data_IF_303094581166
#
_entry.id   IF_303094581166
#
_cell.length_a   1.000
_cell.length_b   1.000
_cell.length_c   1.000
_cell.angle_alpha   90.00
_cell.angle_beta   90.00
_cell.angle_gamma   90.00
#
_symmetry.space_group_name_H-M   'P 1'
#
loop_
_entity.id
_entity.type
_entity.pdbx_description
1 polymer ?
#
# COMPACT_ATOMS: atom_id res chain seq x y z
N UNK A 1 2.90 -1.90 -23.98
CA UNK A 1 3.52 -2.71 -22.84
C UNK A 1 4.01 -4.08 -22.92
N UNK A 2 5.04 -4.62 -22.76
CA UNK A 2 5.39 -6.07 -22.63
C UNK A 2 3.97 -6.76 -22.78
N UNK A 3 4.30 -8.25 -23.16
CA UNK A 3 3.08 -9.45 -23.42
C UNK A 3 3.22 -9.46 -21.25
N UNK A 4 4.56 -10.04 -20.97
CA UNK A 4 5.23 -10.57 -19.46
C UNK A 4 6.22 -9.16 -19.11
N UNK A 5 5.68 -8.46 -17.91
CA UNK A 5 6.83 -7.57 -17.05
C UNK A 5 7.21 -8.76 -16.42
N UNK A 6 8.87 -8.65 -16.54
CA UNK A 6 10.08 -9.30 -15.84
C UNK A 6 10.57 -8.24 -15.26
N UNK A 7 11.15 -8.69 -14.01
CA UNK A 7 12.37 -7.32 -13.07
C UNK A 7 13.05 -7.08 -13.52
N UNK A 8 13.85 -7.98 -14.79
CA UNK A 8 15.24 -7.08 -15.35
C UNK A 8 14.40 -5.83 -16.42
N UNK A 9 13.58 -6.45 -16.77
CA UNK A 9 12.76 -5.51 -17.87
C UNK A 9 12.17 -3.71 -17.29
N UNK A 10 11.78 -4.30 -15.71
CA UNK A 10 10.79 -2.98 -15.17
C UNK A 10 12.39 -2.20 -14.47
N UNK A 11 12.99 -2.59 -13.83
CA UNK A 11 14.13 -2.25 -13.04
C UNK A 11 14.92 -1.66 -14.09
N UNK A 12 15.32 -1.99 -15.33
CA UNK A 12 16.13 -1.67 -16.64
C UNK A 12 15.96 -0.03 -17.00
N UNK A 13 14.67 0.39 -16.63
CA UNK A 13 14.21 0.90 -16.95
C UNK A 13 13.97 2.81 -16.31
N UNK A 14 14.64 3.70 -17.43
CA UNK A 14 15.28 4.61 -16.85
C UNK A 14 14.38 5.71 -16.04
N UNK A 15 13.09 5.58 -16.39
CA UNK A 15 11.79 6.18 -15.64
C UNK A 15 11.73 5.65 -14.21
N UNK A 16 12.27 3.96 -14.08
CA UNK A 16 11.93 3.91 -12.87
C UNK A 16 13.18 4.05 -11.80
N UNK A 17 14.24 4.25 -12.67
CA UNK A 17 15.66 4.25 -11.97
C UNK A 17 15.16 5.85 -11.48
N UNK A 18 14.75 7.00 -12.48
CA UNK A 18 14.56 8.30 -11.92
C UNK A 18 13.78 8.24 -10.75
N UNK A 19 12.40 7.58 -10.72
CA UNK A 19 11.66 7.38 -10.14
C UNK A 19 12.19 7.64 -8.47
N UNK A 20 12.87 6.40 -8.40
CA UNK A 20 13.54 6.13 -7.12
C UNK A 20 14.48 7.27 -6.23
N UNK A 21 15.17 7.85 -7.50
CA UNK A 21 16.20 8.95 -7.10
C UNK A 21 15.59 10.11 -6.74
N UNK A 22 14.23 10.18 -6.98
CA UNK A 22 13.01 11.39 -7.04
C UNK A 22 12.01 10.91 -5.29
N UNK A 23 12.88 9.34 -4.59
CA UNK A 23 11.90 9.39 -3.69
C UNK A 23 10.58 8.84 -3.88
N UNK A 24 10.25 8.68 -5.19
CA UNK A 24 8.69 8.17 -5.81
C UNK A 24 8.82 6.33 -5.53
N UNK A 25 7.83 5.96 -5.88
CA UNK A 25 7.77 4.46 -5.27
C UNK A 25 7.24 3.90 -7.00
N UNK A 26 7.77 3.14 -8.03
CA UNK A 26 7.30 2.82 -9.05
C UNK A 26 6.40 1.75 -8.58
N UNK A 27 4.97 1.55 -9.04
CA UNK A 27 4.13 0.70 -9.43
C UNK A 27 3.83 -0.46 -10.11
N UNK A 28 3.95 0.21 -11.35
CA UNK A 28 3.90 -0.63 -12.74
C UNK A 28 4.20 0.22 -13.54
N UNK A 29 3.67 0.07 -14.67
CA UNK A 29 3.57 0.48 -16.39
C UNK A 29 2.16 0.50 -16.37
N UNK A 30 1.70 1.60 -16.77
CA UNK A 30 0.59 2.57 -17.49
C UNK A 30 0.23 1.40 -19.26
N UNK A 31 -0.76 1.01 -18.85
CA UNK A 31 -1.18 0.13 -20.16
C UNK A 31 -1.50 0.91 -21.36
N UNK A 32 -1.61 2.07 -21.54
CA UNK A 32 -2.12 3.34 -22.77
C UNK A 32 -0.94 3.82 -22.95
N UNK A 33 -0.23 4.05 -22.11
CA UNK A 33 0.83 5.23 -22.18
C UNK A 33 2.62 4.51 -21.89
N UNK A 34 2.36 3.68 -21.61
CA UNK A 34 3.76 2.75 -21.35
C UNK A 34 4.71 3.38 -20.32
N UNK A 35 4.01 4.23 -19.32
CA UNK A 35 4.98 5.19 -18.63
C UNK A 35 5.07 4.61 -17.35
N UNK A 36 5.84 4.98 -16.57
CA UNK A 36 5.74 4.43 -14.78
C UNK A 36 4.66 5.11 -14.22
N UNK A 37 4.32 4.52 -13.50
CA UNK A 37 3.23 4.59 -12.45
C UNK A 37 4.09 4.70 -10.99
N UNK A 38 3.67 5.64 -10.64
CA UNK A 38 4.53 5.85 -9.44
C UNK A 38 3.43 6.16 -8.11
N UNK A 39 3.89 6.29 -6.89
CA UNK A 39 3.48 6.25 -6.24
C UNK A 39 4.07 7.30 -5.26
N UNK A 40 4.06 8.30 -4.29
CA UNK A 40 4.23 9.29 -4.01
C UNK A 40 4.25 8.84 -2.00
N UNK A 41 5.53 8.81 -1.53
CA UNK A 41 4.78 8.80 0.04
C UNK A 41 4.61 10.13 0.82
N UNK A 42 3.52 10.53 1.62
CA UNK A 42 3.33 11.39 1.93
C UNK A 42 2.37 12.19 0.96
N UNK A 43 2.17 11.58 -0.33
CA UNK A 43 1.38 12.43 -1.24
C UNK A 43 -0.18 11.78 -1.77
N UNK A 44 -0.63 11.06 -0.36
CA UNK A 44 -1.56 10.64 -0.66
C UNK A 44 -1.64 8.59 0.03
N UNK A 45 -2.06 8.22 1.18
CA UNK A 45 -2.10 6.82 1.39
C UNK A 45 -2.77 5.70 0.44
N UNK A 46 -2.07 4.73 0.21
CA UNK A 46 -2.30 3.97 -0.58
C UNK A 46 -2.93 2.99 -0.23
N UNK A 47 -4.04 2.02 -0.81
CA UNK A 47 -5.15 1.28 -0.52
C UNK A 47 -4.38 -0.17 -1.80
N UNK A 48 -4.20 -1.31 -1.55
CA UNK A 48 -3.77 -2.66 -2.52
C UNK A 48 -5.15 -3.41 -1.98
N UNK A 49 -5.85 -3.62 -3.18
CA UNK A 49 -7.39 -4.46 -2.98
C UNK A 49 -6.76 -5.86 -3.59
N UNK A 50 -6.75 -6.78 -3.22
CA UNK A 50 -6.65 -8.26 -3.57
C UNK A 50 -7.16 -9.36 -3.22
N UNK A 51 -7.74 -10.59 -3.80
CA UNK A 51 -8.07 -11.63 -3.25
C UNK A 51 -7.08 -12.66 -2.91
N UNK A 52 -5.81 -12.55 -3.40
CA UNK A 52 -4.64 -13.63 -3.36
C UNK A 52 -3.05 -13.03 -2.81
N UNK A 53 -3.33 -14.15 -2.12
CA UNK A 53 -1.78 -14.12 -1.27
C UNK A 53 -0.88 -13.26 -1.95
N UNK A 54 -0.41 -14.30 -3.02
CA UNK A 54 0.47 -13.84 -3.76
C UNK A 54 1.00 -12.78 -4.29
N UNK A 55 -0.52 -11.77 -4.60
CA UNK A 55 -0.41 -10.94 -5.40
C UNK A 55 0.10 -9.70 -3.93
N UNK A 56 -0.01 -9.72 -2.46
CA UNK A 56 0.12 -9.24 -1.54
C UNK A 56 1.62 -9.46 -1.35
N UNK A 57 2.03 -10.65 -1.11
CA UNK A 57 3.56 -10.94 -1.25
C UNK A 57 4.18 -10.22 -2.63
N UNK A 58 4.28 -10.09 -3.48
CA UNK A 58 4.86 -9.84 -4.91
C UNK A 58 4.59 -7.77 -4.18
N UNK A 59 3.84 -7.44 -4.41
CA UNK A 59 3.79 -5.97 -3.86
C UNK A 59 4.40 -5.59 -2.61
N UNK A 60 4.87 -6.61 -1.36
CA UNK A 60 5.52 -6.16 -0.44
C UNK A 60 6.73 -6.04 -0.87
N UNK A 61 7.10 -7.28 -1.87
CA UNK A 61 8.72 -7.18 -2.44
C UNK A 61 9.28 -6.32 -3.31
N UNK A 62 8.10 -5.47 -4.07
CA UNK A 62 8.22 -4.39 -5.15
C UNK A 62 8.54 -2.99 -4.03
N UNK A 63 7.47 -2.99 -2.62
CA UNK A 63 8.21 -2.12 -1.58
C UNK A 63 9.47 -2.40 -1.01
N UNK A 64 9.73 -3.10 -0.78
CA UNK A 64 10.92 -3.62 -0.20
C UNK A 64 12.17 -3.21 -0.92
N UNK A 65 11.84 -2.84 -1.88
CA UNK A 65 13.19 -2.67 -3.24
C UNK A 65 13.24 -1.52 -3.06
N UNK A 66 12.64 -0.72 -2.46
CA UNK A 66 12.90 0.99 -2.83
C UNK A 66 13.92 1.42 -1.58
N UNK A 67 14.30 2.32 -1.98
CA UNK A 67 15.68 2.64 -0.54
C UNK A 67 15.36 3.49 0.44
N UNK A 68 13.81 3.69 0.62
CA UNK A 68 12.88 4.25 1.44
C UNK A 68 12.77 3.72 2.59
N UNK A 69 12.90 4.26 3.93
CA UNK A 69 12.60 3.70 5.38
C UNK A 69 11.06 2.83 5.09
N UNK A 70 11.20 1.53 5.24
CA UNK A 70 9.62 1.03 4.94
C UNK A 70 9.51 -0.32 6.24
N UNK A 71 8.46 -0.09 6.97
CA UNK A 71 7.94 -1.17 8.54
C UNK A 71 6.78 -1.32 7.70
N UNK A 72 6.92 -3.40 8.25
CA UNK A 72 5.80 -4.09 7.27
C UNK A 72 5.08 -4.64 8.77
N UNK A 73 4.24 -4.37 9.19
CA UNK A 73 3.61 -5.05 9.59
C UNK A 73 2.97 -6.14 9.42
N UNK A 74 3.33 -7.63 9.26
CA UNK A 74 2.51 -8.84 8.60
C UNK A 74 2.59 -9.82 9.74
N UNK A 75 1.63 -10.92 9.12
CA UNK A 75 0.97 -11.94 9.92
C UNK A 75 2.38 -12.88 10.36
N UNK A 76 2.86 -13.61 11.15
CA UNK A 76 3.43 -14.30 11.29
C UNK A 76 4.00 -15.22 9.95
N UNK A 77 3.12 -16.04 9.13
CA UNK A 77 3.88 -17.14 7.89
C UNK A 77 4.42 -15.94 6.96
N UNK A 78 4.65 -14.32 6.93
CA UNK A 78 5.02 -13.62 6.48
C UNK A 78 6.78 -14.15 5.75
N UNK A 79 7.39 -14.22 5.00
CA UNK A 79 8.76 -14.82 4.98
C UNK A 79 9.39 -13.52 4.35
N UNK A 80 9.15 -12.33 4.14
CA UNK A 80 9.48 -10.85 4.07
C UNK A 80 10.54 -10.81 4.97
N UNK A 81 11.76 -10.79 4.98
CA UNK A 81 13.06 -10.35 5.74
C UNK A 81 13.33 -9.03 5.86
N UNK A 82 13.52 -8.53 7.17
CA UNK A 82 14.08 -7.39 7.17
C UNK A 82 15.78 -6.90 6.67
N UNK A 83 15.77 -5.68 6.47
CA UNK A 83 17.26 -5.49 5.53
C UNK A 83 17.27 -3.93 6.30
N UNK A 84 18.65 -3.53 5.82
CA UNK A 84 18.99 -1.95 6.29
C UNK A 84 17.42 -0.92 6.03
N UNK A 85 16.43 -1.06 4.97
CA UNK A 85 15.54 0.03 4.86
C UNK A 85 14.11 -0.54 5.03
N UNK A 86 14.14 -1.96 5.62
CA UNK A 86 12.70 -2.83 5.79
C UNK A 86 12.83 -3.15 7.07
N UNK A 87 12.29 -2.69 7.96
CA UNK A 87 11.35 -3.14 8.89
C UNK A 87 10.24 -4.37 8.86
N UNK A 88 10.28 -5.72 9.24
CA UNK A 88 9.26 -6.49 8.83
C UNK A 88 8.91 -7.21 10.65
N UNK A 89 7.83 -6.57 11.06
CA UNK A 89 7.55 -7.25 12.31
C UNK A 89 6.42 -8.04 12.30
N UNK A 90 6.23 -9.17 12.42
CA UNK A 90 5.31 -10.63 12.47
C UNK A 90 5.00 -11.13 13.58
N UNK A 91 5.19 -10.72 15.20
CA UNK A 91 4.72 -10.66 16.08
C UNK A 91 3.78 -9.65 16.80
N UNK A 92 2.66 -10.47 17.11
CA UNK A 92 1.45 -9.30 17.53
C UNK A 92 1.65 -8.59 18.59
N UNK A 93 2.59 -9.12 19.73
CA UNK A 93 3.25 -8.49 20.90
C UNK A 93 4.23 -7.27 20.66
N UNK A 94 4.87 -7.40 19.58
CA UNK A 94 5.18 -6.34 18.92
C UNK A 94 4.78 -4.90 18.22
N UNK A 95 3.44 -5.50 17.83
CA UNK A 95 2.30 -4.33 16.86
C UNK A 95 2.63 -3.23 18.15
N UNK A 96 1.88 -3.50 18.95
CA UNK A 96 1.18 -2.77 19.93
C UNK A 96 2.15 -1.26 20.43
N UNK A 97 3.63 -1.83 20.44
CA UNK A 97 4.39 -0.96 21.20
C UNK A 97 5.28 -0.58 19.78
N UNK A 98 5.29 -0.52 18.88
CA UNK A 98 5.67 -0.04 17.60
C UNK A 98 4.28 0.94 17.01
N UNK A 99 3.56 0.58 17.25
CA UNK A 99 1.87 1.32 17.00
C UNK A 99 2.17 2.53 17.98
N UNK A 100 1.89 2.56 19.22
CA UNK A 100 1.83 2.82 20.17
C UNK A 100 3.46 4.58 19.98
N UNK A 101 4.22 3.59 19.45
CA UNK A 101 5.42 5.00 19.29
C UNK A 101 5.56 5.96 18.13
N UNK A 102 5.04 4.95 17.35
CA UNK A 102 5.09 6.02 15.93
C UNK A 102 3.94 7.04 16.21
N UNK A 103 2.53 6.45 16.91
CA UNK A 103 1.32 7.35 16.84
C UNK A 103 2.11 8.26 17.56
N UNK A 104 2.82 8.51 19.11
CA UNK A 104 3.77 9.55 19.48
C UNK A 104 4.38 10.35 18.84
N UNK A 105 5.53 9.65 17.87
CA UNK A 105 6.45 10.55 17.39
C UNK A 105 5.45 11.47 16.54
N UNK A 106 4.41 11.37 15.61
CA UNK A 106 3.37 11.75 14.77
C UNK A 106 3.29 13.02 15.21
N UNK A 107 2.53 13.12 16.81
CA UNK A 107 2.25 14.46 17.58
C UNK A 107 3.24 14.88 18.38
N UNK A 108 4.68 14.21 18.07
CA UNK A 108 5.89 15.41 18.15
C UNK A 108 6.46 16.31 17.10
N UNK A 109 6.27 15.06 15.91
CA UNK A 109 6.90 16.23 14.74
C UNK A 109 5.89 16.91 14.23
N UNK A 110 4.24 16.71 14.47
CA UNK A 110 3.31 17.41 14.08
C UNK A 110 2.97 19.23 14.81
N UNK A 111 4.00 18.89 16.03
CA UNK A 111 3.93 19.76 16.96
C UNK A 111 5.27 20.81 16.50
N UNK A 112 6.42 20.18 16.26
CA UNK A 112 7.52 20.92 15.43
C UNK A 112 7.05 21.07 14.27
N UNK A 113 6.41 21.02 13.39
CA UNK A 113 6.22 21.74 12.18
C UNK A 113 6.78 20.97 11.24
N UNK A 114 7.63 19.53 11.34
CA UNK A 114 8.52 18.50 10.41
C UNK A 114 7.53 17.79 10.10
N UNK A 115 7.40 17.98 8.56
CA UNK A 115 6.58 17.01 7.81
C UNK A 115 7.10 15.93 6.55
N UNK A 116 8.71 16.02 7.12
CA UNK A 116 9.93 15.32 5.94
C UNK A 116 9.22 13.48 6.20
N UNK A 117 8.86 13.27 5.03
CA UNK A 117 8.89 11.71 5.30
C UNK A 117 9.76 10.83 6.08
N UNK A 118 9.47 10.09 7.04
CA UNK A 118 10.28 9.26 7.70
C UNK A 118 10.25 7.90 7.31
N UNK A 119 9.33 7.33 7.37
CA UNK A 119 8.93 5.92 7.03
C UNK A 119 7.41 5.63 6.25
N UNK A 120 7.41 4.79 5.60
CA UNK A 120 6.21 3.83 4.91
C UNK A 120 5.65 3.25 6.02
N UNK A 121 4.60 3.02 6.81
CA UNK A 121 3.98 1.81 7.66
C UNK A 121 2.86 1.17 6.16
N UNK A 122 3.36 -0.15 6.00
CA UNK A 122 2.62 -1.09 5.25
C UNK A 122 1.92 -2.08 6.18
N UNK A 123 0.54 -2.28 6.06
CA UNK A 123 -0.52 -3.23 6.66
C UNK A 123 -0.69 -4.74 5.78
N UNK A 124 0.23 -5.64 5.77
CA UNK A 124 0.20 -6.44 5.08
C UNK A 124 -1.17 -7.54 5.52
N UNK A 125 -2.27 -7.50 4.90
CA UNK A 125 -3.43 -8.52 5.28
C UNK A 125 -4.13 -7.64 6.52
N UNK A 126 -4.56 -6.31 6.30
CA UNK A 126 -5.76 -5.61 7.69
C UNK A 126 -6.37 -6.61 8.01
N UNK A 127 -7.02 -7.31 7.63
CA UNK A 127 -8.44 -7.93 8.25
C UNK A 127 -7.45 -9.34 9.35
N UNK A 128 -6.37 -9.49 8.61
CA UNK A 128 -6.00 -10.56 9.75
C UNK A 128 -5.35 -9.84 11.15
N UNK A 129 -4.67 -8.94 10.29
CA UNK A 129 -3.58 -8.44 11.72
C UNK A 129 -4.67 -7.24 12.76
N UNK A 130 -5.65 -6.91 12.19
CA UNK A 130 -6.56 -6.43 13.04
C UNK A 130 -7.15 -7.41 14.21
N UNK A 131 -7.46 -8.46 13.58
CA UNK A 131 -7.94 -9.45 14.66
C UNK A 131 -6.73 -9.64 15.92
N UNK A 132 -5.66 -9.31 15.67
CA UNK A 132 -4.72 -9.78 16.65
C UNK A 132 -4.17 -8.28 17.35
N UNK A 133 -5.10 -7.18 17.74
CA UNK A 133 -4.88 -5.87 18.20
C UNK A 133 -5.71 -5.69 19.09
N UNK A 134 -5.44 -5.01 20.14
CA UNK A 134 -6.26 -4.32 21.55
C UNK A 134 -7.03 -3.30 21.04
N UNK A 135 -8.15 -2.83 21.28
CA UNK A 135 -8.68 -1.71 21.37
C UNK A 135 -8.19 -0.66 20.83
N UNK A 136 -7.02 0.07 22.00
CA UNK A 136 -6.10 0.89 21.93
C UNK A 136 -5.00 0.81 20.49
N UNK A 137 -4.52 -0.47 20.66
CA UNK A 137 -4.08 -0.28 19.37
C UNK A 137 -4.50 -0.14 17.92
N UNK A 138 -5.84 -0.73 17.56
CA UNK A 138 -6.41 -0.36 16.85
C UNK A 138 -6.66 1.49 16.71
N UNK A 139 -7.33 2.06 17.42
CA UNK A 139 -7.31 3.40 17.39
C UNK A 139 -6.34 3.97 17.29
N UNK A 140 -4.90 3.75 17.41
CA UNK A 140 -3.54 4.55 17.87
C UNK A 140 -3.46 4.15 16.14
N UNK A 141 -3.50 2.67 15.41
CA UNK A 141 -3.32 2.50 13.59
C UNK A 141 -4.57 3.35 13.03
N UNK A 142 -5.79 3.44 14.01
CA UNK A 142 -6.74 4.35 12.50
C UNK A 142 -6.18 5.84 13.21
N UNK A 143 -5.68 6.78 13.86
CA UNK A 143 -5.17 7.92 14.08
C UNK A 143 -3.61 7.91 12.92
N UNK A 144 -2.82 7.01 12.96
CA UNK A 144 -1.72 7.05 11.95
C UNK A 144 -2.20 6.69 10.63
N UNK A 145 -3.50 6.50 10.36
CA UNK A 145 -3.93 6.08 8.81
C UNK A 145 -4.07 7.57 8.54
N UNK A 146 -4.79 7.96 9.55
CA UNK A 146 -5.85 9.63 9.37
C UNK A 146 -4.81 10.55 9.51
N UNK A 147 -3.39 10.64 10.34
CA UNK A 147 -3.07 11.93 10.70
C UNK A 147 -1.30 11.65 10.29
N UNK A 148 -0.83 10.58 9.54
CA UNK A 148 0.62 9.79 9.79
C UNK A 148 1.07 10.55 8.56
N UNK A 149 0.19 10.99 7.43
CA UNK A 149 0.89 11.94 6.69
C UNK A 149 1.62 13.25 6.84
N UNK A 150 0.97 13.68 8.07
CA UNK A 150 1.33 15.31 8.72
C UNK A 150 2.75 15.04 9.44
N UNK A 151 2.82 13.31 9.60
CA UNK A 151 3.71 13.47 10.82
C UNK A 151 5.60 13.15 9.87
N UNK A 152 5.15 12.67 8.63
CA UNK A 152 6.00 12.27 7.57
C UNK A 152 5.76 10.64 7.39
N UNK A 153 4.68 10.03 8.46
CA UNK A 153 4.75 8.25 8.05
C UNK A 153 3.55 8.44 6.76
N UNK A 154 3.84 7.68 5.89
CA UNK A 154 2.34 7.39 4.74
C UNK A 154 2.68 6.35 5.14
N UNK A 155 1.18 5.61 4.93
CA UNK A 155 0.59 4.47 4.94
C UNK A 155 0.38 3.79 3.70
N UNK A 156 0.75 2.44 3.11
CA UNK A 156 0.27 1.59 2.12
C UNK A 156 -0.77 0.38 3.17
N UNK A 157 -1.83 0.30 2.59
CA UNK A 157 -2.63 -1.21 3.02
C UNK A 157 -3.17 -1.94 2.14
N UNK A 158 -2.90 -3.21 2.58
CA UNK A 158 -3.20 -4.49 1.78
C UNK A 158 -3.90 -4.83 2.31
N UNK A 159 -5.34 -5.63 1.56
CA UNK A 159 -6.38 -5.93 2.05
C UNK A 159 -7.82 -6.49 1.13
N UNK A 160 -8.67 -7.25 1.79
CA UNK A 160 -9.29 -7.76 0.73
C UNK A 160 -10.66 -7.04 0.59
N UNK A 161 -11.43 -7.28 -0.45
CA UNK A 161 -12.45 -6.85 -0.80
C UNK A 161 -13.91 -6.88 0.61
N UNK A 162 -13.42 -8.07 1.47
CA UNK A 162 -14.59 -7.96 2.74
C UNK A 162 -14.18 -6.73 3.00
N UNK A 163 -13.36 -5.95 3.26
CA UNK A 163 -12.81 -5.10 4.02
C UNK A 163 -14.13 -4.47 3.90
N UNK A 164 -15.25 -4.05 3.47
CA UNK A 164 -16.41 -3.27 2.73
C UNK A 164 -17.28 -3.60 3.96
N UNK A 165 -17.42 -4.65 4.42
CA UNK A 165 -18.11 -5.16 5.52
C UNK A 165 -17.33 -4.87 6.92
N UNK A 166 -16.18 -4.43 6.85
CA UNK A 166 -15.89 -4.65 8.79
C UNK A 166 -16.34 -3.00 8.97
N UNK A 167 -16.37 -2.65 10.29
CA UNK A 167 -17.24 -1.05 10.45
C UNK A 167 -15.91 -0.86 11.91
N UNK A 168 -14.76 -1.09 12.35
CA UNK A 168 -13.65 -1.16 12.89
C UNK A 168 -12.92 0.11 12.28
N UNK A 169 -12.67 1.41 13.12
CA UNK A 169 -12.19 2.22 13.10
C UNK A 169 -10.98 2.26 12.04
N UNK A 170 -10.13 1.15 11.91
CA UNK A 170 -8.74 1.05 10.98
C UNK A 170 -9.41 1.00 9.77
N UNK A 171 -10.37 -0.19 9.82
CA UNK A 171 -11.06 -0.01 8.23
C UNK A 171 -11.84 1.15 7.84
N UNK A 172 -12.48 1.96 8.24
CA UNK A 172 -13.20 3.39 7.86
C UNK A 172 -11.97 3.66 7.50
N UNK A 173 -10.97 4.10 8.16
CA UNK A 173 -9.94 5.20 7.69
C UNK A 173 -9.54 4.73 6.11
N UNK A 174 -9.13 3.19 6.24
CA UNK A 174 -8.19 2.53 4.91
C UNK A 174 -9.07 2.58 3.91
N UNK A 175 -10.88 2.51 3.94
CA UNK A 175 -11.72 3.06 2.73
C UNK A 175 -11.95 4.31 2.51
N UNK A 176 -11.62 4.97 3.06
CA UNK A 176 -11.33 6.70 2.92
C UNK A 176 -10.48 7.47 1.85
N UNK A 177 -9.37 5.88 1.62
CA UNK A 177 -7.72 6.30 0.84
C UNK A 177 -8.28 6.47 -0.80
N UNK A 178 -7.70 7.90 -1.34
CA UNK A 178 -8.42 8.70 -2.38
C UNK A 178 -7.56 8.01 -3.78
N UNK A 179 -6.55 6.89 -3.25
CA UNK A 179 -5.49 5.75 -4.03
C UNK A 179 -5.37 4.64 -4.25
N UNK A 180 -5.85 3.87 -5.11
CA UNK A 180 -5.81 2.38 -4.81
C UNK A 180 -5.47 1.68 -5.96
N UNK A 181 -4.92 0.48 -5.76
CA UNK A 181 -4.47 -0.26 -6.62
C UNK A 181 -5.27 -1.44 -6.58
N UNK A 182 -5.66 -2.40 -7.81
CA UNK A 182 -6.73 -3.05 -7.22
C UNK A 182 -6.13 -4.45 -8.32
N UNK A 183 -6.41 -5.67 -7.79
CA UNK A 183 -5.96 -6.62 -8.56
C UNK A 183 -7.53 -7.57 -8.32
N UNK A 184 -8.42 -6.38 -8.43
CA UNK A 184 -9.93 -7.25 -8.71
C UNK A 184 -11.05 -6.41 -9.88
N UNK A 185 -11.55 -7.12 -10.37
CA UNK A 185 -12.48 -6.29 -11.03
C UNK A 185 -13.34 -5.04 -10.36
N UNK A 186 -13.28 -4.03 -11.26
CA UNK A 186 -14.14 -2.92 -10.84
C UNK A 186 -15.95 -3.39 -10.13
N UNK A 187 -16.63 -4.31 -11.16
CA UNK A 187 -17.43 -4.82 -10.51
C UNK A 187 -17.36 -5.51 -8.87
N UNK A 188 -16.05 -6.33 -8.78
CA UNK A 188 -16.72 -7.57 -7.86
C UNK A 188 -16.24 -6.74 -6.60
N UNK A 189 -16.08 -5.56 -6.37
CA UNK A 189 -15.70 -4.86 -5.52
C UNK A 189 -16.84 -2.98 -4.91
N UNK A 190 -16.89 -3.20 -3.81
CA UNK A 190 -17.39 -1.88 -3.47
C UNK A 190 -16.73 -0.74 -2.56
N UNK A 191 -15.44 -1.45 -2.10
CA UNK A 191 -14.86 -0.52 -1.18
C UNK A 191 -13.92 0.90 -2.28
N UNK A 192 -13.67 0.66 -3.22
CA UNK A 192 -12.70 1.65 -3.80
C UNK A 192 -13.84 2.33 -4.68
N UNK A 193 -14.54 3.54 -4.46
CA UNK A 193 -15.12 4.49 -5.72
C UNK A 193 -14.94 4.63 -6.72
N UNK A 194 -15.15 4.06 -7.92
CA UNK A 194 -14.91 4.28 -9.33
C UNK A 194 -16.12 4.81 -10.31
N UNK A 195 -15.90 6.20 -10.62
CA UNK A 195 -16.65 6.40 -11.55
C UNK A 195 -16.37 5.92 -13.66
N UNK A 196 -15.35 5.75 -13.90
CA UNK A 196 -15.02 5.48 -15.15
C UNK A 196 -15.29 3.68 -15.65
N UNK A 197 -16.66 2.78 -14.89
CA UNK A 197 -16.72 1.43 -14.54
C UNK A 197 -16.95 1.41 -16.08
N UNK A 198 -16.17 0.24 -16.26
CA UNK A 198 -16.27 -0.57 -18.04
C UNK A 198 -17.71 -0.65 -17.97
N UNK A 199 -18.40 -1.04 -19.48
CA UNK A 199 -19.49 -1.54 -19.52
C UNK A 199 -19.80 -3.20 -19.60
N UNK A 200 -18.20 -3.78 -20.15
CA UNK A 200 -18.25 -5.33 -19.56
C UNK A 200 -16.75 -5.61 -19.36
N UNK A 201 -16.42 -5.88 -18.27
CA UNK A 201 -15.47 -5.89 -17.64
C UNK A 201 -15.39 -7.26 -17.54
N UNK A 202 -13.86 -8.00 -18.38
CA UNK A 202 -13.16 -8.92 -18.61
C UNK A 202 -12.68 -9.56 -16.79
N UNK A 203 -11.91 -10.69 -16.98
CA UNK A 203 -11.26 -10.98 -15.85
C UNK A 203 -9.74 -10.33 -15.92
N UNK A 204 -9.25 -9.87 -15.14
CA UNK A 204 -7.97 -9.63 -14.87
C UNK A 204 -6.82 -10.59 -14.98
N UNK A 205 -5.84 -10.35 -15.88
CA UNK A 205 -4.62 -11.11 -15.72
C UNK A 205 -3.78 -10.96 -14.67
N UNK A 206 -2.71 -12.02 -14.36
CA UNK A 206 -2.52 -11.65 -13.33
C UNK A 206 -1.69 -10.16 -13.26
N UNK A 207 -1.23 -9.97 -13.74
CA UNK A 207 -0.14 -8.96 -13.59
C UNK A 207 -0.88 -7.16 -14.09
N UNK A 208 -2.03 -7.49 -14.34
CA UNK A 208 -3.03 -6.15 -14.79
C UNK A 208 -3.89 -5.79 -13.68
N UNK A 209 -4.09 -4.86 -13.10
CA UNK A 209 -4.29 -4.05 -11.69
C UNK A 209 -5.05 -2.73 -12.36
N UNK A 210 -5.81 -2.07 -11.69
CA UNK A 210 -6.10 -1.03 -11.78
C UNK A 210 -5.11 -0.37 -10.90
N UNK A 211 -5.01 0.91 -11.32
CA UNK A 211 -4.23 2.33 -10.52
C UNK A 211 -5.73 3.56 -10.46
N UNK A 212 -5.76 3.74 -9.18
CA UNK A 212 -7.14 4.27 -8.98
C UNK A 212 -7.02 5.44 -8.58
N UNK A 213 -7.23 6.95 -8.73
CA UNK A 213 -6.53 7.88 -8.16
C UNK A 213 -8.15 9.00 -8.35
N UNK A 214 -8.43 9.72 -7.38
CA UNK A 214 -9.89 10.33 -7.67
C UNK A 214 -10.53 9.92 -8.30
N UNK A 215 -11.29 8.94 -7.96
CA UNK A 215 -12.22 8.17 -8.67
C UNK A 215 -12.12 7.31 -10.18
N UNK A 216 -11.35 7.48 -10.57
CA UNK A 216 -10.46 7.63 -12.02
C UNK A 216 -9.51 6.10 -12.20
N UNK A 217 -10.06 5.13 -13.02
CA UNK A 217 -9.35 3.96 -12.58
C UNK A 217 -8.63 3.56 -13.87
N UNK A 218 -7.12 3.32 -13.81
CA UNK A 218 -6.71 3.46 -15.23
C UNK A 218 -5.86 1.84 -14.75
N UNK A 219 -5.81 1.21 -16.17
CA UNK A 219 -5.00 -0.17 -16.42
C UNK A 219 -3.95 0.30 -15.95
N UNK A 220 -2.82 -0.49 -15.10
CA UNK A 220 -1.29 -0.56 -15.43
C UNK A 220 -0.68 -2.10 -15.16
N UNK A 221 0.26 -2.43 -15.42
CA UNK A 221 0.89 -3.61 -15.21
C UNK A 221 1.77 -4.01 -14.31
N UNK A 222 1.85 -4.77 -13.48
CA UNK A 222 2.53 -4.96 -12.45
C UNK A 222 3.41 -6.19 -12.57
N UNK A 223 4.58 -5.92 -11.56
CA UNK A 223 5.49 -6.87 -11.28
C UNK A 223 4.73 -7.74 -10.63
N UNK A 224 5.31 -9.32 -10.80
CA UNK A 224 4.84 -10.81 -10.28
C UNK A 224 5.62 -11.47 -9.88
N UNK A 225 6.10 -11.87 -8.88
CA UNK A 225 7.48 -12.85 -8.27
C UNK A 225 6.88 -14.16 -8.25
#
# INVERSE_FOLDING_TARGET
VPEELTEADFYSRASVQAAYKQGLVPLGLDMETVETVTWKPCGGNLLYLTEKESQMAAFARLLSRGKQKTIILAPQYNEIESDENVLVVNNPDEYEELIAVISQKIDERMKAKNFDHVATLVLYNLTELIEKMSQETRDNLAYILDKGERGGYASIVMTVPSLNRQIDPVSAVAKSFKKAIMAVRITDQTVVAVNNKPLREQLLEEQIHYYVQNTIANKIKVLMY
#
